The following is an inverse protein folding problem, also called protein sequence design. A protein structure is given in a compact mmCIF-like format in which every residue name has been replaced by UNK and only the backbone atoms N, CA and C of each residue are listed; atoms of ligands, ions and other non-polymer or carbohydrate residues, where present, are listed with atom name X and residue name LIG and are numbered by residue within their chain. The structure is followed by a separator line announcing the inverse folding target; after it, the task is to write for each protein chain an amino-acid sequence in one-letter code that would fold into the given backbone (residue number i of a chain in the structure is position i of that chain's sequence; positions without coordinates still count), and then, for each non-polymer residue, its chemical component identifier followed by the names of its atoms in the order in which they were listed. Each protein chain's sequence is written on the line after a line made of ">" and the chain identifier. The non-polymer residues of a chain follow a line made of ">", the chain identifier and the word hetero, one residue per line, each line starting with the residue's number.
data_IF_741641466680
#
_entry.id   IF_741641466680
#
_cell.length_a   1.000
_cell.length_b   1.000
_cell.length_c   1.000
_cell.angle_alpha   90.00
_cell.angle_beta   90.00
_cell.angle_gamma   90.00
#
_symmetry.space_group_name_H-M   'P 1'
#
loop_
_entity.id
_entity.type
_entity.pdbx_description
1 polymer ?
#
# COMPACT_ATOMS: atom_id res chain seq x y z
N UNK A 1 -16.96 0.87 -3.96
CA UNK A 1 -15.13 0.69 -3.63
C UNK A 1 -14.92 -0.72 -3.86
N UNK A 2 -14.85 -1.89 -3.03
CA UNK A 2 -14.53 -2.85 -2.92
C UNK A 2 -15.04 -3.52 -4.49
N UNK A 3 -16.13 -3.13 -4.52
CA UNK A 3 -16.85 -3.53 -5.90
C UNK A 3 -16.34 -3.47 -7.07
N UNK A 4 -15.73 -2.19 -7.40
CA UNK A 4 -14.69 -1.61 -8.20
C UNK A 4 -13.05 -1.90 -8.19
N UNK A 5 -12.87 -2.82 -7.13
CA UNK A 5 -11.66 -3.02 -6.83
C UNK A 5 -11.32 -4.93 -7.08
N UNK A 6 -12.30 -5.62 -6.90
CA UNK A 6 -12.74 -7.15 -6.88
C UNK A 6 -11.93 -7.77 -7.64
N UNK A 7 -11.94 -6.78 -9.21
CA UNK A 7 -11.29 -6.94 -10.21
C UNK A 7 -10.14 -7.68 -10.27
N UNK A 8 -9.31 -6.92 -9.17
CA UNK A 8 -7.58 -6.97 -9.14
C UNK A 8 -7.03 -7.71 -7.92
N UNK A 9 -8.18 -8.38 -7.16
CA UNK A 9 -8.28 -9.19 -5.92
C UNK A 9 -7.96 -10.66 -6.45
N UNK A 10 -7.10 -11.30 -5.62
CA UNK A 10 -7.34 -13.01 -5.99
C UNK A 10 -7.11 -13.27 -4.08
N UNK A 11 -7.98 -14.72 -4.38
CA UNK A 11 -7.87 -15.49 -3.00
C UNK A 11 -6.56 -15.64 -2.34
N UNK A 12 -6.56 -15.43 -1.30
CA UNK A 12 -4.85 -15.64 -0.48
C UNK A 12 -4.94 -17.35 -0.08
N UNK A 13 -5.76 -18.61 -0.35
CA UNK A 13 -5.30 -19.47 -0.26
C UNK A 13 -5.45 -20.43 -1.26
N UNK A 14 -6.19 -19.92 -2.70
CA UNK A 14 -6.03 -20.82 -3.60
C UNK A 14 -5.69 -19.85 -5.31
N UNK A 15 -5.28 -18.39 -5.06
CA UNK A 15 -5.32 -17.66 -6.09
C UNK A 15 -6.28 -17.69 -6.74
N UNK A 16 -7.45 -18.24 -6.80
CA UNK A 16 -8.52 -18.01 -7.58
C UNK A 16 -9.21 -16.64 -7.43
N UNK A 17 -9.81 -16.12 -8.39
CA UNK A 17 -10.66 -14.86 -8.58
C UNK A 17 -11.82 -14.78 -7.88
N UNK A 18 -11.60 -13.32 -6.76
CA UNK A 18 -12.61 -13.53 -6.00
C UNK A 18 -13.92 -12.56 -6.60
N UNK A 19 -15.06 -12.93 -6.18
CA UNK A 19 -16.60 -12.33 -6.34
C UNK A 19 -17.20 -11.59 -5.17
N UNK A 20 -17.94 -10.52 -5.75
CA UNK A 20 -18.37 -9.69 -4.05
C UNK A 20 -20.01 -10.85 -4.44
N UNK A 21 -20.57 -11.42 -2.80
CA UNK A 21 -21.57 -11.96 -3.03
C UNK A 21 -22.14 -11.32 -1.57
N UNK A 22 -23.02 -9.94 -1.31
CA UNK A 22 -23.67 -9.35 -0.72
C UNK A 22 -22.23 -9.08 0.31
N UNK A 23 -21.98 -9.14 1.28
CA UNK A 23 -21.04 -8.90 1.97
C UNK A 23 -19.78 -9.55 2.59
N UNK A 24 -19.58 -10.60 1.69
CA UNK A 24 -18.62 -11.20 1.79
C UNK A 24 -17.83 -11.55 0.22
N UNK A 25 -16.25 -11.76 0.55
CA UNK A 25 -15.75 -12.28 -0.95
C UNK A 25 -15.32 -13.30 -1.08
N UNK A 26 -16.08 -14.58 -2.88
CA UNK A 26 -15.94 -15.35 -2.33
C UNK A 26 -15.27 -15.50 -3.74
N UNK A 27 -14.60 -17.20 -3.40
CA UNK A 27 -14.21 -17.86 -4.64
C UNK A 27 -14.73 -19.01 -5.07
N UNK A 28 -14.20 -19.47 -6.11
CA UNK A 28 -14.89 -20.72 -6.78
C UNK A 28 -14.71 -21.87 -5.67
N UNK A 29 -13.28 -22.38 -5.17
CA UNK A 29 -12.92 -23.10 -3.76
C UNK A 29 -13.70 -23.02 -2.47
N UNK A 30 -14.36 -22.24 -2.49
CA UNK A 30 -15.84 -21.68 -1.56
C UNK A 30 -14.86 -21.28 -0.28
N UNK A 31 -13.28 -20.53 -0.53
CA UNK A 31 -13.21 -19.50 0.25
C UNK A 31 -13.96 -18.38 0.68
N UNK A 32 -14.03 -18.14 1.88
CA UNK A 32 -15.10 -16.49 1.60
C UNK A 32 -14.38 -15.59 2.74
N UNK A 33 -14.41 -14.38 3.06
CA UNK A 33 -13.84 -13.51 3.10
C UNK A 33 -15.35 -12.09 3.69
N UNK A 34 -15.20 -12.15 5.20
CA UNK A 34 -16.27 -11.04 5.18
C UNK A 34 -15.50 -9.39 4.86
N UNK A 35 -16.86 -8.67 3.98
CA UNK A 35 -16.42 -7.29 4.69
C UNK A 35 -17.06 -6.57 5.56
N UNK A 36 -16.29 -6.10 6.31
CA UNK A 36 -16.52 -5.30 7.42
C UNK A 36 -17.88 -4.77 7.28
N UNK A 37 -17.98 -3.89 8.77
CA UNK A 37 -19.26 -2.80 8.28
C UNK A 37 -18.82 -1.23 7.49
N UNK A 38 -17.86 -1.12 7.95
CA UNK A 38 -16.66 0.10 7.52
C UNK A 38 -16.22 -0.17 6.16
N UNK A 39 -16.76 -1.09 5.50
CA UNK A 39 -16.59 -0.94 3.87
C UNK A 39 -15.13 -1.35 3.20
N UNK A 40 -13.95 -2.23 4.50
CA UNK A 40 -12.52 -3.04 4.04
C UNK A 40 -12.93 -4.40 4.20
N UNK A 41 -11.94 -5.43 3.46
CA UNK A 41 -12.06 -6.91 3.49
C UNK A 41 -10.40 -7.53 4.02
N UNK A 42 -10.88 -8.01 4.98
CA UNK A 42 -9.59 -8.49 5.33
C UNK A 42 -8.93 -10.10 4.62
N UNK A 43 -8.32 -9.73 3.84
CA UNK A 43 -8.38 -11.03 3.17
C UNK A 43 -6.15 -12.09 3.42
N UNK A 44 -5.66 -11.36 5.01
CA UNK A 44 -5.13 -12.15 5.72
C UNK A 44 -4.50 -13.31 5.65
N UNK A 45 -4.05 -14.33 5.80
CA UNK A 45 -3.94 -15.53 5.94
C UNK A 45 -3.36 -15.96 7.44
N UNK A 46 -3.84 -16.96 7.59
CA UNK A 46 -3.90 -17.30 9.05
C UNK A 46 -2.51 -17.67 9.81
N UNK A 47 -1.53 -17.31 8.91
CA UNK A 47 -0.12 -17.12 9.13
C UNK A 47 0.65 -15.44 9.11
N UNK A 48 -0.13 -14.70 9.20
CA UNK A 48 0.24 -13.51 9.07
C UNK A 48 0.59 -12.74 10.28
N UNK A 49 1.46 -12.29 10.04
CA UNK A 49 2.53 -11.61 11.05
C UNK A 49 2.07 -10.24 11.58
N UNK A 50 0.39 -10.62 12.27
CA UNK A 50 -0.23 -9.08 12.73
C UNK A 50 0.84 -8.66 14.39
N UNK A 51 1.22 -9.61 14.94
CA UNK A 51 1.77 -9.10 16.48
C UNK A 51 2.60 -7.83 16.37
N UNK A 52 3.18 -7.65 15.06
CA UNK A 52 3.54 -5.67 14.97
C UNK A 52 2.95 -4.70 14.45
N UNK A 53 1.58 -4.66 14.60
CA UNK A 53 0.73 -4.15 13.63
C UNK A 53 0.04 -2.90 14.98
N UNK A 54 0.11 -1.93 13.91
CA UNK A 54 -0.12 -0.22 14.83
C UNK A 54 -1.26 -0.56 15.83
N UNK A 55 -1.63 -0.21 16.83
CA UNK A 55 -2.60 -0.04 17.57
C UNK A 55 -3.62 0.98 17.29
N UNK A 56 -4.37 1.19 17.56
CA UNK A 56 -5.65 1.92 17.38
C UNK A 56 -4.90 3.44 17.85
N UNK A 57 -4.30 3.56 19.14
CA UNK A 57 -4.14 4.75 19.38
C UNK A 57 -2.79 5.46 18.59
N UNK A 58 -1.64 4.93 18.23
CA UNK A 58 -0.57 4.64 16.93
C UNK A 58 -1.55 5.51 15.36
N UNK A 59 -2.20 4.01 15.22
CA UNK A 59 -3.03 4.94 14.24
C UNK A 59 -3.79 6.17 14.21
N UNK A 60 -4.59 6.48 15.09
CA UNK A 60 -5.27 7.82 15.47
C UNK A 60 -4.08 8.89 15.37
N UNK A 61 -3.14 8.61 16.27
CA UNK A 61 -1.45 9.66 16.27
C UNK A 61 -1.04 10.07 15.08
N UNK A 62 -1.01 8.98 14.24
CA UNK A 62 -0.71 9.10 12.91
C UNK A 62 -1.21 9.88 11.99
N UNK A 63 -2.83 9.80 12.27
CA UNK A 63 -3.65 10.24 11.39
C UNK A 63 -3.32 11.86 11.59
N UNK A 64 -3.85 12.02 12.98
CA UNK A 64 -3.65 13.52 13.66
C UNK A 64 -2.30 14.33 13.16
N UNK A 65 -1.32 13.83 12.99
CA UNK A 65 -0.05 14.08 12.68
C UNK A 65 -0.12 14.18 10.99
N UNK A 66 -0.81 13.35 10.36
CA UNK A 66 -0.03 13.57 9.13
C UNK A 66 -1.36 14.30 8.48
N UNK A 67 -2.73 14.91 8.95
CA UNK A 67 -3.45 15.98 9.35
C UNK A 67 -3.29 17.31 9.43
N UNK A 68 -2.25 17.14 10.30
CA UNK A 68 -1.67 18.55 10.63
C UNK A 68 -0.46 19.22 9.08
N UNK A 69 -0.65 18.18 8.49
CA UNK A 69 0.32 18.93 6.82
C UNK A 69 1.79 18.49 7.17
N UNK A 70 2.28 17.93 8.36
CA UNK A 70 3.72 18.11 8.18
C UNK A 70 4.24 16.65 6.89
N UNK A 71 4.13 15.81 6.33
CA UNK A 71 3.90 15.43 5.40
C UNK A 71 3.00 15.60 4.03
N UNK A 72 3.06 16.99 4.24
CA UNK A 72 2.52 17.38 2.56
C UNK A 72 3.19 17.63 1.01
N UNK A 73 4.73 17.77 1.74
CA UNK A 73 5.55 18.12 0.44
C UNK A 73 6.16 16.77 -0.02
N UNK A 74 6.13 15.72 0.59
CA UNK A 74 6.07 13.86 0.50
C UNK A 74 4.89 13.77 -0.03
N UNK A 75 3.72 14.05 0.34
CA UNK A 75 2.57 13.32 -0.23
C UNK A 75 2.20 13.77 -1.71
N UNK A 76 2.53 15.37 -1.68
CA UNK A 76 2.25 15.96 -3.19
C UNK A 76 3.47 14.86 -3.97
N UNK A 77 4.99 15.03 -3.74
CA UNK A 77 5.67 14.35 -4.55
C UNK A 77 5.76 13.12 -4.75
N UNK A 78 4.98 12.13 -3.88
CA UNK A 78 4.60 10.92 -4.44
C UNK A 78 2.87 10.71 -5.71
N UNK A 79 2.50 12.02 -4.87
CA UNK A 79 1.47 11.40 -6.46
C UNK A 79 1.93 12.47 -7.13
N UNK A 80 2.17 13.57 -7.76
CA UNK A 80 3.60 13.78 -8.90
C UNK A 80 4.03 12.44 -9.59
N UNK A 81 4.70 11.88 -8.92
CA UNK A 81 5.60 10.85 -9.41
C UNK A 81 4.22 9.53 -9.88
N UNK A 82 3.57 9.45 -9.23
CA UNK A 82 2.52 8.24 -9.90
C UNK A 82 1.64 9.13 -11.18
N UNK A 83 1.45 9.87 -11.24
CA UNK A 83 0.60 10.84 -12.36
C UNK A 83 1.81 11.07 -13.62
N UNK A 84 3.11 11.06 -13.49
CA UNK A 84 4.32 11.06 -14.40
C UNK A 84 4.59 9.77 -14.79
N UNK A 85 3.92 8.88 -14.81
CA UNK A 85 4.05 7.37 -14.63
C UNK A 85 3.15 7.55 -16.09
N UNK A 86 2.69 8.04 -16.15
CA UNK A 86 1.08 8.10 -17.10
C UNK A 86 0.20 6.46 -17.02
N UNK A 87 0.12 6.26 -16.30
CA UNK A 87 -0.62 4.72 -15.82
C UNK A 87 -2.07 4.09 -16.36
N UNK A 88 -2.08 3.07 -16.69
CA UNK A 88 -3.12 2.06 -17.52
C UNK A 88 -4.23 2.51 -16.85
N UNK A 89 -5.04 2.86 -16.83
CA UNK A 89 -6.35 3.11 -16.27
C UNK A 89 -6.94 1.81 -16.51
N UNK A 90 -6.78 0.76 -16.76
CA UNK A 90 -7.16 -0.95 -16.91
C UNK A 90 -6.81 -1.41 -15.90
N UNK A 91 -5.91 -0.97 -15.52
CA UNK A 91 -5.24 -1.93 -13.28
C UNK A 91 -5.49 -0.57 -12.54
N UNK A 92 -4.99 -0.85 -11.51
CA UNK A 92 -4.90 0.01 -10.22
C UNK A 92 -4.01 0.68 -9.43
N UNK A 93 -3.90 1.27 -8.69
CA UNK A 93 -2.67 2.01 -8.02
C UNK A 93 -2.94 1.01 -6.63
N UNK A 94 -1.72 0.67 -6.67
CA UNK A 94 -1.37 -0.39 -4.70
C UNK A 94 -0.86 0.21 -4.25
N UNK A 95 -1.75 0.62 -2.73
CA UNK A 95 -0.67 1.10 -1.63
C UNK A 95 -0.09 0.01 -0.45
N UNK A 96 0.82 -0.81 -0.54
CA UNK A 96 1.23 -1.22 0.14
C UNK A 96 2.00 -0.63 2.02
N UNK A 97 0.87 -1.20 2.56
CA UNK A 97 1.34 -0.61 4.03
C UNK A 97 1.01 0.77 3.91
N UNK A 98 -0.69 0.87 3.49
CA UNK A 98 -1.39 2.24 2.90
C UNK A 98 -1.72 3.24 4.15
N UNK A 99 -1.79 2.61 5.82
CA UNK A 99 -1.87 2.70 6.40
C UNK A 99 -3.34 3.48 6.45
N UNK A 100 -3.35 4.90 6.63
CA UNK A 100 -4.45 5.28 6.67
C UNK A 100 -5.04 5.97 5.39
N UNK A 101 -4.68 5.43 4.22
CA UNK A 101 -4.83 5.96 3.08
C UNK A 101 -4.01 6.94 2.42
N UNK A 102 -3.31 8.15 3.25
CA UNK A 102 -3.11 9.28 2.89
C UNK A 102 -2.39 9.51 1.81
N UNK A 103 -1.38 8.63 1.42
CA UNK A 103 -0.56 9.05 0.22
C UNK A 103 -1.30 8.80 -0.81
N UNK A 104 -2.15 7.63 -0.95
CA UNK A 104 -3.06 6.61 -1.88
C UNK A 104 -4.13 7.79 -2.41
N UNK A 105 -4.95 8.37 -1.25
CA UNK A 105 -5.99 8.90 -1.47
C UNK A 105 -5.50 10.55 -2.57
N UNK A 106 -3.90 11.25 -2.08
CA UNK A 106 -3.90 12.24 -3.15
C UNK A 106 -3.31 11.61 -4.82
N UNK A 107 -2.88 10.53 -4.68
CA UNK A 107 -2.67 9.86 -5.89
C UNK A 107 -3.70 9.80 -6.65
N UNK A 108 -4.58 9.34 -6.25
CA UNK A 108 -5.70 9.18 -6.99
C UNK A 108 -6.94 10.25 -6.87
N UNK A 109 -6.24 11.41 -6.43
CA UNK A 109 -6.97 12.63 -6.48
C UNK A 109 -6.57 13.37 -8.08
N UNK A 110 -4.72 13.32 -8.41
CA UNK A 110 -4.45 13.24 -9.37
C UNK A 110 -4.57 12.50 -10.81
N UNK A 111 -4.91 11.21 -10.43
CA UNK A 111 -5.60 10.17 -11.23
C UNK A 111 -6.83 9.85 -11.55
N UNK A 112 -7.88 10.57 -11.59
CA UNK A 112 -9.05 10.89 -11.84
C UNK A 112 -9.76 9.34 -12.50
N UNK A 113 -9.05 9.10 -13.42
CA UNK A 113 -9.39 7.66 -13.81
C UNK A 113 -8.92 6.29 -12.90
N UNK A 114 -7.96 6.38 -12.24
CA UNK A 114 -7.50 5.10 -11.68
C UNK A 114 -8.14 4.97 -10.37
N UNK A 115 -8.58 3.68 -9.95
CA UNK A 115 -9.00 2.91 -9.16
C UNK A 115 -7.31 2.75 -7.84
N UNK A 116 -8.07 2.75 -6.61
CA UNK A 116 -7.21 2.36 -5.63
C UNK A 116 -7.56 1.49 -4.71
N UNK A 117 -6.09 0.67 -4.21
CA UNK A 117 -6.16 -0.42 -3.25
C UNK A 117 -5.12 -0.09 -2.46
N UNK A 118 -5.66 0.45 -0.88
CA UNK A 118 -4.63 0.06 -0.17
C UNK A 118 -4.79 -1.36 0.81
N UNK A 119 -3.56 -1.70 0.67
CA UNK A 119 -3.12 -2.48 1.39
C UNK A 119 -2.44 -2.60 2.90
N UNK A 120 -3.14 -3.14 3.89
CA UNK A 120 -2.70 -2.90 5.29
C UNK A 120 -3.14 -4.09 6.23
N UNK A 121 -2.29 -4.47 7.46
CA UNK A 121 -1.95 -5.75 8.23
C UNK A 121 -3.16 -5.03 9.11
N UNK A 122 -2.91 -3.76 9.78
CA UNK A 122 -3.66 -3.24 10.71
C UNK A 122 -5.30 -2.88 10.55
N UNK A 123 -6.50 -3.79 11.37
CA UNK A 123 -8.05 -3.33 11.18
C UNK A 123 -7.78 -1.81 11.14
N UNK A 124 -7.35 -1.53 12.56
CA UNK A 124 -7.46 -0.07 12.44
C UNK A 124 -7.05 1.42 11.57
N UNK A 125 -6.20 0.64 11.20
CA UNK A 125 -5.87 1.43 9.42
C UNK A 125 -6.46 0.97 8.66
N UNK A 126 -7.24 0.11 8.06
CA UNK A 126 -8.05 -0.33 6.96
C UNK A 126 -9.06 0.17 7.25
N UNK A 127 -9.95 0.50 8.73
CA UNK A 127 -11.03 1.72 8.86
C UNK A 127 -10.84 2.85 8.13
N UNK A 128 -9.87 3.52 8.41
CA UNK A 128 -9.46 4.80 7.91
C UNK A 128 -9.28 4.91 6.38
N UNK A 129 -8.32 3.74 5.50
CA UNK A 129 -8.27 3.37 4.62
C UNK A 129 -9.68 3.75 3.76
N UNK A 130 -10.42 3.08 4.10
CA UNK A 130 -11.66 2.30 3.70
C UNK A 130 -12.86 3.88 3.27
N UNK A 131 -12.73 4.80 4.20
CA UNK A 131 -13.30 6.02 3.49
C UNK A 131 -12.48 7.67 3.57
N UNK A 132 -11.09 7.35 3.28
CA UNK A 132 -9.95 8.04 3.07
C UNK A 132 -10.42 9.18 1.55
N UNK A 133 -10.93 7.68 0.11
CA UNK A 133 -10.92 8.44 -0.71
C UNK A 133 -12.24 7.29 -1.53
N UNK A 134 -13.47 7.74 -2.40
CA UNK A 134 -14.10 7.08 -2.85
C UNK A 134 -13.62 6.12 -4.17
N UNK A 135 -12.80 5.94 -4.49
CA UNK A 135 -12.37 5.25 -5.66
C UNK A 135 -11.01 4.41 -4.83
N UNK A 136 -10.91 4.29 -3.87
CA UNK A 136 -10.04 3.24 -3.06
C UNK A 136 -11.02 2.61 -2.01
N UNK A 137 -10.40 0.79 -2.43
CA UNK A 137 -10.67 0.21 -1.72
C UNK A 137 -9.61 -0.38 -0.78
N UNK A 138 -9.93 -0.86 0.77
CA UNK A 138 -9.44 -0.87 1.84
C UNK A 138 -8.77 -2.61 1.69
N UNK A 139 -8.22 -3.16 2.28
CA UNK A 139 -7.85 -4.61 1.97
C UNK A 139 -7.04 -5.33 2.96
N UNK A 140 -7.18 -6.32 3.43
CA UNK A 140 -6.31 -6.52 4.53
C UNK A 140 -5.39 -7.78 3.90
N UNK A 141 -4.21 -7.22 4.41
CA UNK A 141 -3.02 -7.88 3.67
C UNK A 141 -1.44 -8.06 4.25
N UNK A 142 -0.67 -8.82 3.95
CA UNK A 142 0.59 -8.66 4.75
C UNK A 142 1.72 -8.84 3.24
N UNK A 143 2.74 -7.57 4.05
CA UNK A 143 3.31 -7.29 2.83
C UNK A 143 4.92 -7.53 2.22
N UNK A 144 5.03 -8.91 3.78
CA UNK A 144 6.14 -9.86 3.95
C UNK A 144 5.59 -11.36 3.48
N UNK A 145 4.14 -11.50 2.67
CA UNK A 145 3.65 -12.33 1.98
C UNK A 145 3.05 -12.12 0.96
N UNK A 146 2.33 -13.25 0.06
CA UNK A 146 1.92 -13.28 -1.04
C UNK A 146 0.45 -11.99 -1.23
N UNK A 147 0.72 -11.05 -1.85
CA UNK A 147 -0.48 -9.42 -2.09
C UNK A 147 -1.23 -10.58 -2.68
N UNK A 148 -2.50 -10.18 -2.01
CA UNK A 148 -3.41 -11.05 -2.37
C UNK A 148 -4.58 -9.96 -3.84
N UNK A 149 -3.72 -9.60 -4.41
CA UNK A 149 -3.97 -9.63 -6.11
C UNK A 149 -3.13 -10.10 -7.36
N UNK A 150 -4.21 -10.26 -8.26
CA UNK A 150 -3.58 -10.68 -9.37
C UNK A 150 -2.50 -10.73 -9.98
N UNK A 151 -1.94 -11.43 -10.80
CA UNK A 151 -0.88 -10.86 -11.72
C UNK A 151 -0.85 -9.94 -12.69
N UNK A 152 0.23 -9.18 -12.61
CA UNK A 152 0.18 -7.95 -13.99
C UNK A 152 -1.16 -6.68 -13.68
N UNK A 153 -1.70 -6.70 -12.66
CA UNK A 153 -2.63 -5.69 -12.63
C UNK A 153 -3.09 -4.50 -11.91
N UNK A 154 -1.94 -4.22 -11.58
CA UNK A 154 -1.20 -3.07 -10.77
C UNK A 154 -0.57 -1.93 -12.29
N UNK A 155 -0.77 -1.05 -12.42
CA UNK A 155 0.33 0.20 -12.92
C UNK A 155 0.87 1.18 -12.46
N UNK A 156 0.37 1.61 -10.83
CA UNK A 156 1.40 1.97 -10.11
C UNK A 156 1.50 0.83 -8.80
N UNK A 157 2.06 0.96 -8.36
CA UNK A 157 2.55 0.71 -6.87
C UNK A 157 3.22 1.72 -5.87
N UNK A 158 3.03 2.09 -4.77
CA UNK A 158 3.13 2.66 -3.94
C UNK A 158 3.96 1.97 -2.51
N UNK A 159 5.26 2.27 -1.89
CA UNK A 159 5.53 1.75 -0.72
C UNK A 159 6.03 3.21 0.08
N UNK A 160 5.47 3.07 0.61
CA UNK A 160 5.73 4.67 1.69
C UNK A 160 6.21 4.50 2.72
N UNK A 161 7.98 4.07 3.69
CA UNK A 161 7.84 3.65 4.72
C UNK A 161 7.15 2.34 5.52
N UNK A 162 7.25 1.62 4.24
CA UNK A 162 6.82 0.47 4.61
C UNK A 162 7.34 -1.15 4.32
N UNK A 163 7.00 -1.97 4.90
CA UNK A 163 7.77 -3.18 4.27
C UNK A 163 7.25 -3.88 3.22
N UNK A 164 8.30 -4.57 2.60
CA UNK A 164 8.12 -5.05 1.06
C UNK A 164 8.66 -6.15 0.09
N UNK A 165 7.83 -6.97 -0.47
CA UNK A 165 8.66 -7.93 -0.90
C UNK A 165 8.69 -7.79 -2.20
N UNK A 166 9.80 -7.59 -2.65
CA UNK A 166 10.49 -7.28 -4.04
C UNK A 166 9.96 -8.06 -5.35
N UNK A 167 9.54 -9.77 -5.25
CA UNK A 167 9.02 -10.66 -5.95
C UNK A 167 7.81 -10.27 -6.14
N UNK A 168 7.11 -10.04 -4.72
CA UNK A 168 5.60 -10.16 -5.33
C UNK A 168 4.94 -8.60 -6.02
N UNK A 169 5.79 -7.62 -5.27
CA UNK A 169 5.65 -6.05 -6.35
C UNK A 169 5.71 -6.58 -7.65
N UNK A 170 6.74 -7.03 -8.26
CA UNK A 170 6.84 -7.22 -9.43
C UNK A 170 5.83 -8.60 -10.28
N UNK A 171 5.21 -9.35 -9.24
CA UNK A 171 4.21 -10.16 -9.77
C UNK A 171 3.03 -9.30 -10.17
N UNK A 172 2.92 -8.58 -9.13
CA UNK A 172 1.50 -7.63 -9.50
C UNK A 172 1.35 -6.69 -10.60
N UNK A 173 2.68 -6.08 -10.32
CA UNK A 173 2.76 -4.92 -11.51
C UNK A 173 2.80 -5.57 -12.84
N UNK A 174 1.94 -4.89 -13.62
CA UNK A 174 1.75 -4.92 -14.95
C UNK A 174 3.30 -4.66 -16.06
N UNK A 175 3.53 -5.28 -16.57
CA UNK A 175 4.61 -5.20 -17.80
C UNK A 175 3.96 -3.34 -18.33
N UNK A 176 5.28 -2.47 -18.04
CA UNK A 176 5.65 -1.28 -17.55
C UNK A 176 5.03 -0.33 -16.82
N UNK A 177 4.61 -0.74 -15.62
CA UNK A 177 3.90 -0.56 -14.40
C UNK A 177 5.21 -0.11 -13.78
N UNK A 178 5.06 1.01 -12.63
CA UNK A 178 5.91 1.65 -11.64
C UNK A 178 5.76 1.03 -10.25
N UNK A 179 7.02 1.03 -9.95
CA UNK A 179 7.06 1.05 -8.18
C UNK A 179 7.17 2.53 -7.80
N UNK A 180 6.92 3.37 -7.27
CA UNK A 180 7.10 4.85 -6.43
C UNK A 180 7.52 4.24 -5.05
N UNK A 181 8.76 4.46 -4.77
CA UNK A 181 9.26 3.93 -3.37
C UNK A 181 9.75 5.50 -2.60
N UNK A 182 9.05 5.49 -1.18
CA UNK A 182 9.50 6.69 -0.06
C UNK A 182 10.62 5.76 0.93
N UNK A 183 11.55 5.97 1.16
CA UNK A 183 12.83 5.69 2.24
C UNK A 183 13.17 6.83 2.61
N UNK A 184 13.31 7.01 4.03
CA UNK A 184 13.89 7.49 4.96
C UNK A 184 15.55 7.63 4.73
N UNK A 185 15.90 9.04 4.63
CA UNK A 185 17.31 9.22 4.25
C UNK A 185 18.32 9.40 5.88
N UNK A 186 19.58 9.39 5.94
CA UNK A 186 20.01 9.20 6.97
C UNK A 186 19.98 10.60 7.69
N UNK A 187 18.98 11.65 7.60
CA UNK A 187 18.79 13.23 7.82
C UNK A 187 17.63 13.10 8.13
N UNK A 188 16.71 12.31 7.78
CA UNK A 188 15.59 11.57 8.16
C UNK A 188 15.05 11.96 9.65
N UNK A 189 14.38 13.18 10.24
CA UNK A 189 14.10 13.67 12.04
C UNK A 189 15.12 13.67 12.49
N UNK A 190 16.50 14.03 11.76
CA UNK A 190 18.06 13.74 12.90
C UNK A 190 17.89 14.42 14.06
N UNK A 191 16.93 15.91 13.82
CA UNK A 191 16.50 16.79 15.17
C UNK A 191 16.23 16.06 16.00
N UNK A 192 14.59 15.10 15.74
CA UNK A 192 13.87 14.68 16.61
C UNK A 192 14.18 13.63 17.48
N UNK A 193 15.63 13.02 16.17
CA UNK A 193 16.42 11.32 16.85
C UNK A 193 17.28 12.17 17.91
N UNK A 194 18.00 13.15 17.67
CA UNK A 194 18.93 13.66 18.62
C UNK A 194 18.11 14.19 19.72
N UNK A 195 16.93 14.89 19.83
CA UNK A 195 16.61 15.79 20.93
C UNK A 195 15.53 14.50 22.04
N UNK A 196 15.12 13.39 21.39
CA UNK A 196 14.67 12.50 21.81
C UNK A 196 15.11 11.19 21.89
N UNK A 197 16.36 11.18 21.82
CA UNK A 197 17.13 9.51 21.52
C UNK A 197 16.30 8.51 20.90
N UNK A 198 16.06 8.88 19.94
CA UNK A 198 15.32 7.98 19.02
C UNK A 198 16.24 7.48 18.35
N UNK A 199 15.65 5.94 17.75
CA UNK A 199 16.32 4.94 17.13
C UNK A 199 17.22 5.39 15.70
N UNK A 200 17.81 5.80 15.24
CA UNK A 200 18.74 6.04 13.85
C UNK A 200 18.37 5.36 12.72
N UNK A 201 17.96 6.16 11.55
CA UNK A 201 18.30 4.95 10.47
C UNK A 201 19.28 4.52 9.99
N UNK A 202 19.38 2.75 10.16
CA UNK A 202 20.69 2.38 9.26
C UNK A 202 21.15 2.85 8.04
N UNK A 203 21.87 2.66 7.68
CA UNK A 203 23.12 3.38 6.96
C UNK A 203 22.91 2.48 5.63
N UNK A 204 23.19 1.06 6.04
CA UNK A 204 22.42 0.45 4.60
C UNK A 204 21.47 -0.35 4.40
N UNK A 205 20.21 0.31 4.57
CA UNK A 205 19.18 0.67 4.30
C UNK A 205 18.90 0.74 2.77
N UNK A 206 19.97 1.37 2.02
CA UNK A 206 19.82 1.72 0.47
C UNK A 206 20.54 0.25 -0.24
N UNK A 207 21.83 -0.07 0.49
CA UNK A 207 21.88 -0.92 0.20
C UNK A 207 21.29 -2.35 -0.26
N UNK A 208 20.53 -2.80 0.60
CA UNK A 208 19.47 -3.59 1.29
C UNK A 208 18.29 -3.57 0.45
N UNK A 209 18.17 -2.00 0.08
CA UNK A 209 17.01 -2.09 -1.30
C UNK A 209 17.13 -2.46 -2.45
N UNK A 210 18.43 -1.95 -2.67
CA UNK A 210 18.80 -2.56 -4.47
C UNK A 210 19.28 -3.86 -4.22
N UNK A 211 19.61 -4.57 -2.92
CA UNK A 211 19.67 -6.19 -3.01
C UNK A 211 18.05 -6.97 -3.24
N UNK A 212 17.15 -6.27 -2.76
CA UNK A 212 16.06 -6.70 -2.58
C UNK A 212 15.19 -6.45 -4.29
N UNK A 213 15.62 -5.66 -4.60
CA UNK A 213 15.10 -4.54 -5.68
C UNK A 213 15.57 -5.23 -6.72
N UNK A 214 16.79 -5.56 -7.07
CA UNK A 214 17.92 -5.53 -8.01
C UNK A 214 17.31 -6.93 -8.97
N UNK A 215 17.19 -6.50 -10.25
CA UNK A 215 17.17 -7.40 -11.24
C UNK A 215 15.67 -7.66 -11.53
N UNK A 216 14.94 -7.26 -10.46
CA UNK A 216 13.81 -6.86 -11.03
C UNK A 216 12.85 -5.96 -11.95
N UNK A 217 13.66 -4.97 -11.26
CA UNK A 217 13.09 -3.40 -11.57
C UNK A 217 14.47 -2.41 -12.36
N UNK A 218 13.99 -1.87 -13.11
CA UNK A 218 15.20 -0.79 -13.62
C UNK A 218 14.85 0.69 -13.08
N UNK A 219 15.71 1.76 -12.52
CA UNK A 219 15.97 2.46 -11.86
C UNK A 219 15.64 3.88 -12.98
N UNK A 220 14.20 4.30 -12.63
CA UNK A 220 14.09 5.75 -13.39
C UNK A 220 13.96 6.67 -12.70
N UNK A 221 14.42 7.03 -11.75
CA UNK A 221 14.96 8.39 -11.06
C UNK A 221 14.98 8.42 -9.39
N UNK A 222 15.45 9.43 -8.91
CA UNK A 222 15.17 9.80 -7.60
C UNK A 222 15.13 11.28 -7.39
N UNK A 223 14.45 11.54 -5.94
CA UNK A 223 14.06 12.56 -5.61
C UNK A 223 14.68 12.69 -3.90
N UNK A 224 14.91 13.56 -3.71
CA UNK A 224 15.11 14.12 -2.32
C UNK A 224 14.29 15.37 -1.71
N UNK A 225 13.62 15.17 -0.94
CA UNK A 225 12.44 15.78 -0.37
C UNK A 225 12.85 16.15 0.76
#
# INVERSE_FOLDING_TARGET
>A
MLDQAVAYLCCPHCRGNLLLDGRSLRCRAGHSFDVARQGYASLLGGDARTGTADTAAMVAAREAFLGRGHYARIRAAVADACAAVGPDPRGCVLDVGAGTGYHLAEALDRLPEMKGVALDVTRHALRRAARAHPRMAAVGGDAWRMLPLRDGVVSVALNVFAPRDGDELARVLAPGGALVLVTPTGRHLAEAIAALDLLTVDDRKRERLEGKLGGRFDHAGERSI
#
